data_IF_222294283593
#
_entry.id   IF_222294283593
#
_cell.length_a   1.000
_cell.length_b   1.000
_cell.length_c   1.000
_cell.angle_alpha   90.00
_cell.angle_beta   90.00
_cell.angle_gamma   90.00
#
_symmetry.space_group_name_H-M   'P 1'
#
loop_
_entity.id
_entity.type
_entity.pdbx_description
1 polymer ?
#
# COMPACT_ATOMS: atom_id res chain seq x y z
N UNK A 1 6.49 10.96 20.25
CA UNK A 1 5.28 9.54 20.04
C UNK A 1 5.25 8.94 19.22
N UNK A 2 4.78 7.83 19.76
CA UNK A 2 4.02 6.40 18.86
C UNK A 2 3.24 6.94 17.68
N UNK A 3 3.72 6.53 16.35
CA UNK A 3 2.59 6.53 15.18
C UNK A 3 2.96 5.04 14.54
N UNK A 4 1.72 4.70 14.24
CA UNK A 4 1.10 3.71 13.81
C UNK A 4 0.95 3.80 11.54
N UNK A 5 2.08 2.58 10.92
CA UNK A 5 1.30 2.60 9.75
C UNK A 5 1.37 0.98 9.20
N UNK A 6 0.82 0.97 8.00
CA UNK A 6 0.78 -0.46 7.37
C UNK A 6 1.61 -0.88 6.03
N UNK A 7 2.36 -1.93 6.48
CA UNK A 7 2.83 -2.28 4.58
C UNK A 7 2.81 -3.27 4.88
N UNK A 8 1.77 -4.08 3.74
CA UNK A 8 2.54 -5.71 3.37
C UNK A 8 1.72 -6.27 4.03
N UNK A 9 0.74 -6.02 5.02
CA UNK A 9 -0.17 -6.41 5.95
C UNK A 9 0.71 -6.05 7.47
N UNK A 10 1.31 -5.58 8.04
CA UNK A 10 2.35 -5.66 8.98
C UNK A 10 2.13 -4.06 9.60
N UNK A 11 1.35 -4.30 10.54
CA UNK A 11 1.41 -2.75 11.44
C UNK A 11 2.30 -2.95 12.18
N UNK A 12 3.01 -1.39 11.71
CA UNK A 12 4.56 -1.11 12.06
C UNK A 12 4.23 0.13 12.75
N UNK A 13 5.28 0.91 13.43
CA UNK A 13 5.73 2.08 14.14
C UNK A 13 6.63 3.14 13.88
N UNK A 14 6.98 4.24 14.28
CA UNK A 14 7.93 5.38 13.67
C UNK A 14 8.70 4.82 15.06
N UNK A 15 8.53 3.89 16.12
CA UNK A 15 9.71 4.21 17.01
C UNK A 15 11.05 2.94 16.55
N UNK A 16 10.47 1.89 15.47
CA UNK A 16 10.92 0.62 15.29
C UNK A 16 12.39 1.28 14.35
N UNK A 17 13.27 1.03 14.23
CA UNK A 17 14.40 1.08 12.72
C UNK A 17 14.39 1.08 11.74
N UNK A 18 14.92 1.19 11.01
CA UNK A 18 14.88 1.15 9.77
C UNK A 18 14.90 -0.20 9.42
N UNK A 19 15.99 -0.89 9.85
CA UNK A 19 16.25 -2.17 9.37
C UNK A 19 15.38 -3.36 10.03
N UNK A 20 15.06 -3.41 11.21
CA UNK A 20 13.75 -3.70 11.89
C UNK A 20 12.15 -4.04 10.40
N UNK A 21 11.89 -2.88 10.77
CA UNK A 21 10.68 -2.69 9.76
C UNK A 21 10.85 -3.15 8.15
N UNK A 22 12.06 -2.99 8.00
CA UNK A 22 12.12 -3.77 6.23
C UNK A 22 12.46 -5.46 6.37
N UNK A 23 13.46 -5.64 7.57
CA UNK A 23 13.71 -6.76 7.09
C UNK A 23 11.81 -7.43 7.65
N UNK A 24 10.87 -7.15 8.38
CA UNK A 24 9.61 -7.80 8.89
C UNK A 24 8.51 -7.43 7.73
N UNK A 25 8.60 -6.42 6.96
CA UNK A 25 7.91 -6.03 5.69
C UNK A 25 7.83 -7.20 4.72
N UNK A 26 9.97 -7.19 4.24
CA UNK A 26 10.20 -8.23 3.49
C UNK A 26 10.22 -9.35 3.36
N UNK A 27 10.32 -9.85 4.67
CA UNK A 27 9.79 -11.38 5.07
C UNK A 27 8.08 -11.79 4.40
N UNK A 28 7.40 -10.48 4.71
CA UNK A 28 6.28 -10.87 4.81
C UNK A 28 5.69 -10.90 2.90
N UNK A 29 6.43 -9.83 2.56
CA UNK A 29 6.39 -9.87 1.06
C UNK A 29 7.05 -10.99 0.21
N UNK A 30 7.86 -11.71 0.95
CA UNK A 30 8.64 -12.68 0.21
C UNK A 30 7.59 -14.00 -0.13
N UNK A 31 6.40 -13.89 0.93
CA UNK A 31 5.87 -15.35 1.00
C UNK A 31 4.78 -14.98 -0.03
N UNK A 32 4.43 -13.70 -0.55
CA UNK A 32 3.58 -13.51 -1.28
C UNK A 32 3.91 -13.50 -2.98
N UNK A 33 4.95 -12.71 -3.03
CA UNK A 33 5.64 -12.29 -4.07
C UNK A 33 6.47 -13.04 -4.79
N UNK A 34 7.32 -14.12 -4.11
CA UNK A 34 8.07 -14.78 -4.76
C UNK A 34 9.53 -13.85 -4.77
N UNK A 35 9.82 -13.19 -3.62
CA UNK A 35 10.97 -12.01 -3.67
C UNK A 35 10.87 -11.04 -5.55
N UNK A 36 9.49 -11.21 -6.02
CA UNK A 36 9.42 -9.87 -7.05
C UNK A 36 9.50 -8.77 -6.56
N UNK A 37 9.15 -8.29 -5.31
CA UNK A 37 8.76 -7.12 -4.92
C UNK A 37 10.23 -6.84 -3.85
N UNK A 38 10.28 -5.70 -3.36
CA UNK A 38 11.00 -5.19 -2.09
C UNK A 38 10.75 -4.31 -1.77
N UNK A 39 10.71 -4.16 -0.77
CA UNK A 39 10.27 -3.01 0.38
C UNK A 39 11.06 -1.87 1.15
N UNK A 40 11.30 -0.97 1.09
CA UNK A 40 12.38 -0.05 1.64
C UNK A 40 11.89 1.02 2.76
N UNK A 41 12.54 1.65 3.38
CA UNK A 41 12.37 3.20 4.01
C UNK A 41 13.06 3.98 3.49
N UNK A 42 12.99 5.65 3.02
CA UNK A 42 13.43 6.83 2.66
C UNK A 42 13.56 7.47 4.12
N UNK A 43 12.57 7.72 4.87
CA UNK A 43 12.32 8.39 5.81
C UNK A 43 11.79 7.64 6.90
N UNK A 44 12.04 8.05 8.31
CA UNK A 44 10.81 7.53 9.45
C UNK A 44 11.34 8.62 10.50
N UNK A 45 10.47 9.10 10.93
CA UNK A 45 10.41 9.99 12.10
C UNK A 45 9.15 9.88 12.74
N UNK A 46 8.80 10.81 14.21
CA UNK A 46 7.39 10.80 14.73
C UNK A 46 6.21 11.30 14.15
N UNK A 47 6.71 12.60 13.06
CA UNK A 47 6.12 13.06 11.99
C UNK A 47 5.65 12.69 10.60
N UNK A 48 6.91 11.91 10.34
CA UNK A 48 6.52 11.61 8.91
C UNK A 48 6.98 9.94 8.65
N UNK A 49 6.58 9.20 7.69
CA UNK A 49 7.17 7.95 6.94
C UNK A 49 7.06 8.54 5.59
N UNK A 50 8.50 7.63 4.97
CA UNK A 50 8.24 7.50 3.42
C UNK A 50 8.62 6.55 3.01
N UNK A 51 8.19 5.73 2.42
CA UNK A 51 8.39 4.02 2.24
C UNK A 51 7.78 3.95 0.50
N UNK A 52 8.62 3.35 0.20
CA UNK A 52 8.29 2.27 -1.32
C UNK A 52 8.19 1.12 -1.56
N UNK A 53 8.04 0.80 -2.21
CA UNK A 53 7.87 -1.01 -2.79
C UNK A 53 8.24 -0.77 -4.14
N UNK A 54 9.68 -1.94 -4.71
CA UNK A 54 10.12 -1.83 -6.01
C UNK A 54 9.47 -2.88 -6.65
N UNK A 55 8.99 -2.68 -7.36
CA UNK A 55 7.78 -3.88 -8.35
C UNK A 55 7.74 -3.54 -9.79
N UNK A 56 7.93 -4.49 -10.77
CA UNK A 56 7.68 -4.52 -12.11
C UNK A 56 6.24 -3.98 -12.59
N UNK A 57 5.83 -3.43 -12.92
CA UNK A 57 4.47 -2.73 -13.31
C UNK A 57 4.49 -1.89 -14.56
N UNK A 58 3.98 -2.32 -15.48
CA UNK A 58 3.25 -0.95 -16.51
C UNK A 58 2.52 -0.11 -16.11
N UNK A 59 2.63 1.43 -16.05
CA UNK A 59 2.46 2.19 -15.39
C UNK A 59 2.49 4.06 -15.91
N UNK A 60 1.41 4.31 -16.15
CA UNK A 60 1.75 5.93 -16.51
C UNK A 60 1.78 6.11 -15.46
N UNK A 61 3.02 7.31 -14.80
CA UNK A 61 2.94 7.88 -13.67
C UNK A 61 2.22 8.92 -13.77
N UNK A 62 1.66 9.58 -14.82
CA UNK A 62 0.60 10.55 -14.59
C UNK A 62 -0.51 10.59 -14.33
N UNK A 63 -0.88 9.39 -14.51
CA UNK A 63 -2.89 9.05 -13.99
C UNK A 63 -2.66 8.76 -12.50
N UNK A 64 -3.73 9.41 -12.26
CA UNK A 64 -3.72 9.36 -10.47
C UNK A 64 -4.87 8.31 -10.25
N UNK A 65 -4.12 6.93 -10.73
CA UNK A 65 -4.82 5.61 -10.18
C UNK A 65 -4.09 4.61 -9.54
N UNK A 66 -4.18 3.60 -9.03
CA UNK A 66 -3.91 2.42 -8.45
C UNK A 66 -4.84 0.93 -8.73
N UNK A 67 -3.53 0.22 -9.46
CA UNK A 67 -4.11 -1.07 -9.73
C UNK A 67 -4.69 -1.95 -8.10
N UNK A 68 -5.53 -3.11 -8.57
CA UNK A 68 -5.51 -3.72 -7.36
C UNK A 68 -4.57 -4.81 -6.99
N UNK A 69 -3.47 -5.04 -8.02
CA UNK A 69 -2.16 -5.34 -7.44
C UNK A 69 -1.19 -5.00 -6.87
N UNK A 70 -0.91 -3.58 -6.71
CA UNK A 70 -0.41 -2.85 -5.79
C UNK A 70 -1.22 -2.23 -4.60
N UNK A 71 -2.45 -2.02 -4.64
CA UNK A 71 -3.54 -1.52 -3.57
C UNK A 71 -3.48 -3.31 -2.73
N UNK A 72 -3.48 -4.43 -2.96
CA UNK A 72 -2.95 -5.49 -2.22
C UNK A 72 -1.39 -5.63 -1.80
N UNK A 73 -0.50 -5.46 -2.53
CA UNK A 73 0.59 -5.50 -1.85
C UNK A 73 0.94 -4.20 -0.99
N UNK A 74 0.29 -3.06 -1.08
CA UNK A 74 0.60 -1.61 0.00
C UNK A 74 -0.11 -2.77 1.56
N UNK A 75 -1.63 -3.06 1.30
CA UNK A 75 -2.36 -3.26 2.37
C UNK A 75 -2.45 -4.54 3.20
N UNK A 76 -1.61 -5.82 2.19
CA UNK A 76 -1.72 -7.10 2.77
C UNK A 76 -3.06 -7.59 2.66
N UNK A 77 -4.19 -6.66 2.31
CA UNK A 77 -5.41 -7.32 1.62
C UNK A 77 -5.06 -7.93 0.45
N UNK A 78 -6.11 -9.31 0.42
CA UNK A 78 -6.09 -10.18 -0.77
C UNK A 78 -6.80 -9.32 -1.79
N UNK A 79 -6.22 -9.67 -3.35
CA UNK A 79 -6.46 -8.88 -4.08
C UNK A 79 -7.81 -8.67 -4.67
N UNK A 80 -8.60 -10.29 -4.52
CA UNK A 80 -9.94 -9.89 -4.31
C UNK A 80 -10.82 -8.72 -3.67
N UNK A 81 -9.92 -8.29 -2.75
CA UNK A 81 -11.02 -7.11 -1.71
C UNK A 81 -10.71 -6.06 -2.76
N UNK A 82 -10.00 -5.93 -4.14
CA UNK A 82 -9.83 -5.15 -4.96
C UNK A 82 -10.44 -5.42 -6.42
N UNK A 83 -10.99 -6.47 -6.83
CA UNK A 83 -11.79 -6.80 -8.09
C UNK A 83 -13.26 -6.98 -7.86
N UNK A 84 -14.02 -6.68 -8.92
CA UNK A 84 -15.17 -6.75 -8.76
C UNK A 84 -15.91 -8.24 -8.59
N UNK A 85 -16.87 -8.70 -7.82
CA UNK A 85 -17.74 -9.46 -7.80
C UNK A 85 -17.97 -10.77 -9.05
N UNK A 86 -17.96 -9.82 -10.40
CA UNK A 86 -18.18 -10.89 -11.66
C UNK A 86 -16.83 -11.46 -12.07
N UNK A 87 -15.48 -10.93 -11.17
CA UNK A 87 -14.46 -11.94 -11.65
C UNK A 87 -13.98 -12.75 -10.26
N UNK A 88 -15.03 -12.88 -9.34
CA UNK A 88 -15.04 -13.42 -8.23
C UNK A 88 -14.47 -12.82 -6.73
N UNK A 89 -14.04 -11.41 -7.09
CA UNK A 89 -13.83 -10.30 -6.33
C UNK A 89 -14.46 -10.15 -4.81
N UNK A 90 -13.97 -9.17 -3.82
CA UNK A 90 -15.21 -8.69 -2.61
C UNK A 90 -14.63 -7.38 -2.61
N UNK A 91 -15.32 -6.85 -3.49
CA UNK A 91 -14.61 -5.74 -3.39
C UNK A 91 -14.94 -4.52 -2.28
N UNK A 92 -13.72 -4.13 -1.62
CA UNK A 92 -14.00 -3.29 -0.27
C UNK A 92 -13.64 -1.97 -0.93
N UNK A 93 -13.40 -1.15 -2.26
CA UNK A 93 -12.95 0.15 -3.01
C UNK A 93 -13.76 0.07 -3.71
N UNK A 94 -14.23 1.54 -4.42
CA UNK A 94 -15.01 2.04 -5.89
C UNK A 94 -14.67 3.27 -5.97
N UNK A 95 -14.70 3.45 -7.72
CA UNK A 95 -14.92 2.40 -8.87
C UNK A 95 -14.00 1.51 -8.93
N UNK A 96 -14.19 0.42 -9.74
CA UNK A 96 -13.41 -0.32 -10.07
C UNK A 96 -13.25 -0.69 -11.41
N UNK A 97 -12.83 0.12 -12.72
CA UNK A 97 -12.61 -0.30 -13.73
C UNK A 97 -11.47 -1.01 -14.04
N UNK A 98 -11.38 -1.28 -15.37
CA UNK A 98 -10.67 -2.56 -15.52
C UNK A 98 -9.89 -2.33 -17.12
N UNK A 99 -8.97 -3.21 -16.93
CA UNK A 99 -7.65 -2.82 -17.67
C UNK A 99 -6.70 -3.78 -17.83
N UNK A 100 -7.60 -4.71 -19.22
CA UNK A 100 -6.47 -5.75 -19.51
C UNK A 100 -6.84 -7.00 -19.22
N UNK A 101 -5.99 -7.24 -17.65
CA UNK A 101 -6.03 -8.17 -17.05
C UNK A 101 -6.05 -7.97 -15.50
N UNK A 102 -6.06 -6.82 -14.96
CA UNK A 102 -6.07 -6.20 -13.81
C UNK A 102 -7.37 -5.55 -13.63
N UNK A 103 -7.91 -4.38 -12.69
CA UNK A 103 -8.75 -3.62 -12.33
C UNK A 103 -8.00 -2.57 -11.50
N UNK A 104 -8.32 -1.02 -11.64
CA UNK A 104 -8.16 -0.14 -11.41
C UNK A 104 -8.91 0.98 -10.49
N UNK A 105 -8.44 1.49 -9.37
CA UNK A 105 -9.12 2.59 -8.55
C UNK A 105 -8.57 4.30 -8.96
N UNK A 106 -9.29 5.29 -8.74
CA UNK A 106 -8.68 6.29 -8.28
C UNK A 106 -7.24 6.16 -6.58
N UNK A 107 -6.68 7.03 -6.69
CA UNK A 107 -5.42 6.94 -5.69
C UNK A 107 -6.37 7.58 -4.45
N UNK A 108 -7.22 8.21 -4.82
CA UNK A 108 -8.04 9.31 -3.30
C UNK A 108 -8.85 8.00 -2.82
N UNK A 109 -9.51 7.13 -3.83
CA UNK A 109 -10.30 6.06 -2.75
C UNK A 109 -9.34 4.92 -2.19
N UNK A 110 -8.27 4.99 -2.68
CA UNK A 110 -7.42 4.09 -1.89
C UNK A 110 -7.18 4.46 -0.98
N UNK A 111 -6.25 5.92 -0.79
CA UNK A 111 -6.23 6.83 0.66
C UNK A 111 -7.36 6.49 1.35
N UNK A 112 -8.57 6.58 1.03
CA UNK A 112 -9.74 6.74 1.95
C UNK A 112 -9.62 5.09 2.65
N UNK A 113 -9.63 4.40 1.97
CA UNK A 113 -9.45 2.64 2.49
C UNK A 113 -8.19 2.60 3.13
N UNK A 114 -7.22 3.06 2.88
CA UNK A 114 -6.09 2.66 3.86
C UNK A 114 -6.08 3.55 5.02
N UNK A 115 -6.81 4.28 5.30
CA UNK A 115 -6.57 5.69 6.41
C UNK A 115 -8.37 4.77 7.01
N UNK A 116 -9.02 4.20 6.78
CA UNK A 116 -10.25 3.41 7.42
C UNK A 116 -9.54 2.20 7.63
N UNK A 117 -8.78 1.17 7.13
CA UNK A 117 -8.10 0.12 7.72
C UNK A 117 -6.98 0.19 8.85
N UNK A 118 -6.43 1.33 8.81
CA UNK A 118 -5.84 2.08 9.42
C UNK A 118 -5.93 2.20 10.94
N UNK A 119 -7.42 3.05 10.77
CA UNK A 119 -8.25 3.13 12.13
C UNK A 119 -8.94 1.77 12.52
N UNK A 120 -9.96 1.20 11.58
CA UNK A 120 -10.21 0.05 12.64
C UNK A 120 -9.32 -0.90 12.69
N UNK A 121 -7.97 -1.15 12.27
CA UNK A 121 -7.25 -2.25 13.32
C UNK A 121 -6.35 -1.30 14.44
N UNK A 122 -6.25 -0.27 14.51
CA UNK A 122 -5.16 0.12 15.53
C UNK A 122 -5.81 1.47 16.35
N UNK A 123 -6.86 1.89 15.39
CA UNK A 123 -7.21 3.50 15.71
C UNK A 123 -6.29 4.57 15.18
N UNK A 124 -5.44 4.49 14.70
CA UNK A 124 -4.35 5.63 14.60
C UNK A 124 -5.58 6.74 13.56
N UNK A 125 -5.43 7.95 13.67
CA UNK A 125 -5.08 8.51 12.40
C UNK A 125 -4.32 9.13 11.93
N UNK A 126 -4.32 9.90 10.41
CA UNK A 126 -3.44 10.57 9.74
C UNK A 126 -3.91 11.55 9.41
N UNK A 127 -3.03 12.90 9.14
CA UNK A 127 -3.22 13.86 8.69
C UNK A 127 -3.43 14.03 7.15
N UNK A 128 -2.39 13.48 6.32
CA UNK A 128 -1.89 13.36 5.10
C UNK A 128 -1.46 12.21 4.33
N UNK A 129 -1.87 11.50 3.52
CA UNK A 129 -1.29 10.64 2.94
C UNK A 129 -1.12 11.07 1.16
N UNK A 130 0.49 10.76 0.45
CA UNK A 130 0.64 10.99 -0.44
C UNK A 130 1.18 9.89 -1.00
N UNK A 131 0.53 9.75 -2.38
CA UNK A 131 1.43 8.12 -3.21
C UNK A 131 1.14 8.34 -4.43
N UNK A 132 2.13 7.89 -4.90
CA UNK A 132 2.35 7.95 -6.08
C UNK A 132 2.95 6.77 -6.97
N UNK A 133 2.29 6.25 -8.08
CA UNK A 133 2.88 4.40 -8.45
C UNK A 133 3.72 5.06 -10.07
N UNK A 134 4.58 4.54 -10.55
CA UNK A 134 5.91 4.11 -11.24
C UNK A 134 5.41 2.99 -11.98
N UNK A 135 6.52 2.54 -12.47
CA UNK A 135 6.85 1.38 -14.03
C UNK A 135 7.35 0.42 -12.60
N UNK A 136 8.82 1.16 -12.36
CA UNK A 136 9.42 0.09 -11.70
C UNK A 136 9.35 0.48 -9.74
N UNK A 137 8.45 0.81 -9.02
CA UNK A 137 7.74 1.20 -7.62
C UNK A 137 6.80 1.64 -7.31
N UNK A 138 6.49 1.81 -5.95
CA UNK A 138 5.42 2.78 -5.46
C UNK A 138 5.95 3.31 -4.79
N UNK A 139 6.05 4.69 -4.46
CA UNK A 139 5.70 5.84 -3.73
C UNK A 139 5.29 6.66 -2.59
N UNK A 140 4.86 6.32 -1.26
CA UNK A 140 4.36 6.26 0.00
C UNK A 140 4.49 7.28 0.92
N UNK A 141 3.83 8.35 1.27
CA UNK A 141 4.57 9.29 2.10
C UNK A 141 3.47 8.76 3.11
N UNK A 142 3.07 9.24 4.91
CA UNK A 142 2.40 9.54 5.46
C UNK A 142 2.92 10.38 6.92
N UNK A 143 1.74 11.46 6.77
CA UNK A 143 2.11 12.47 7.61
C UNK A 143 1.42 11.86 8.88
N UNK A 144 1.32 12.23 10.06
CA UNK A 144 0.69 12.01 11.39
C UNK A 144 0.01 12.89 11.74
#
# INVERSE_FOLDING_TARGET
MKNYFIANGEILNTDMSIEEIESQVQESLDEYTSGMAQFRIKEVSEKEIRMFFVRDFDYDPNKPIIFDADMALITGVGIGAFQPQQVGGYPMIYPLSFAGKNFYSEITSFIRFYKFQLFEEIGQTVEHIGLRCYSDRILMQIIF
#
